data_IF_165291673456
#
_entry.id   IF_165291673456
#
_cell.length_a   1.000
_cell.length_b   1.000
_cell.length_c   1.000
_cell.angle_alpha   90.00
_cell.angle_beta   90.00
_cell.angle_gamma   90.00
#
_symmetry.space_group_name_H-M   'P 1'
#
loop_
_entity.id
_entity.type
_entity.pdbx_description
1 polymer ?
#
# COMPACT_ATOMS: atom_id res chain seq x y z
N UNK A 1 4.78 -10.22 -18.90
CA UNK A 1 5.04 -9.27 -18.18
C UNK A 1 3.06 -9.28 -17.82
N UNK A 2 2.59 -8.73 -16.18
CA UNK A 2 1.49 -9.06 -15.73
C UNK A 2 0.83 -7.79 -16.04
N UNK A 3 1.05 -6.24 -16.01
CA UNK A 3 0.80 -5.22 -16.22
C UNK A 3 1.37 -4.35 -17.75
N UNK A 4 1.18 -4.46 -18.67
CA UNK A 4 1.77 -4.13 -19.48
C UNK A 4 1.16 -2.49 -19.62
N UNK A 5 2.58 -1.18 -20.36
CA UNK A 5 1.84 -0.05 -20.23
C UNK A 5 0.71 -0.03 -21.46
N UNK A 6 1.19 -0.90 -22.70
CA UNK A 6 0.32 -0.47 -23.64
C UNK A 6 -0.96 -1.39 -24.46
N UNK A 7 -1.29 -2.08 -23.09
CA UNK A 7 -2.22 -3.33 -23.58
C UNK A 7 -3.27 -2.97 -22.60
N UNK A 8 -4.77 -2.74 -22.59
CA UNK A 8 -5.77 -2.71 -21.31
C UNK A 8 -5.53 -4.49 -20.96
N UNK A 9 -5.36 -4.49 -20.05
CA UNK A 9 -5.01 -6.35 -19.09
C UNK A 9 -6.31 -6.51 -17.92
N UNK A 10 -7.34 -5.72 -17.91
CA UNK A 10 -8.55 -6.17 -17.27
C UNK A 10 -9.64 -5.63 -18.19
N UNK A 11 -10.91 -6.15 -17.79
CA UNK A 11 -12.05 -6.09 -18.31
C UNK A 11 -13.24 -5.74 -16.84
N UNK A 12 -14.41 -5.27 -17.05
CA UNK A 12 -15.70 -5.26 -16.61
C UNK A 12 -16.41 -5.85 -17.37
N UNK A 13 -16.91 -7.35 -16.56
CA UNK A 13 -18.14 -8.05 -16.95
C UNK A 13 -19.63 -7.99 -16.54
N UNK A 14 -20.53 -8.48 -16.89
CA UNK A 14 -21.91 -8.69 -15.89
C UNK A 14 -22.28 -9.84 -16.52
N UNK A 15 -22.64 -11.19 -16.25
CA UNK A 15 -23.32 -11.97 -16.88
C UNK A 15 -24.57 -12.00 -17.28
N UNK A 16 -25.45 -11.06 -16.10
CA UNK A 16 -26.72 -10.86 -16.29
C UNK A 16 -27.24 -9.81 -17.80
N UNK A 17 -25.98 -9.67 -18.28
CA UNK A 17 -26.00 -8.24 -19.83
C UNK A 17 -24.93 -8.90 -20.78
N UNK A 18 -24.37 -10.42 -20.73
CA UNK A 18 -23.33 -10.37 -21.43
C UNK A 18 -24.06 -10.48 -22.94
N UNK A 19 -25.35 -10.33 -23.18
CA UNK A 19 -26.06 -10.19 -25.01
C UNK A 19 -26.38 -9.05 -25.21
N UNK A 20 -26.03 -7.57 -23.81
CA UNK A 20 -26.52 -6.45 -24.26
C UNK A 20 -25.78 -5.79 -24.62
N UNK A 21 -25.41 -5.25 -25.81
CA UNK A 21 -23.83 -4.41 -26.77
C UNK A 21 -24.18 -3.07 -26.23
N UNK A 22 -25.00 -2.73 -25.48
CA UNK A 22 -24.98 -0.61 -24.76
C UNK A 22 -24.34 -1.10 -23.48
N UNK A 23 -24.69 -2.08 -22.48
CA UNK A 23 -23.79 -2.39 -21.58
C UNK A 23 -22.79 -2.40 -21.55
N UNK A 24 -22.36 -3.47 -22.84
CA UNK A 24 -21.19 -4.26 -23.07
C UNK A 24 -20.37 -2.81 -23.62
N UNK A 25 -20.24 -1.69 -24.52
CA UNK A 25 -20.09 -0.44 -24.60
C UNK A 25 -19.63 0.74 -23.11
N UNK A 26 -20.64 0.75 -22.55
CA UNK A 26 -20.41 1.31 -20.97
C UNK A 26 -19.77 0.84 -20.43
N UNK A 27 -19.30 -0.77 -20.35
CA UNK A 27 -18.15 -1.25 -19.58
C UNK A 27 -16.77 -0.96 -20.44
N UNK A 28 -16.70 -0.71 -21.27
CA UNK A 28 -15.72 -0.55 -22.21
C UNK A 28 -14.95 1.22 -21.84
N UNK A 29 -16.07 1.59 -21.59
CA UNK A 29 -16.06 3.37 -21.73
C UNK A 29 -15.47 3.36 -20.11
N UNK A 30 -16.11 2.71 -19.19
CA UNK A 30 -15.73 2.79 -17.95
C UNK A 30 -14.25 2.07 -17.39
N UNK A 31 -13.41 1.20 -18.38
CA UNK A 31 -12.49 0.19 -18.19
C UNK A 31 -11.39 1.47 -18.57
N UNK A 32 -11.56 2.18 -19.86
CA UNK A 32 -10.96 3.33 -20.42
C UNK A 32 -10.66 4.46 -19.76
N UNK A 33 -12.15 5.20 -18.62
CA UNK A 33 -11.51 5.84 -17.74
C UNK A 33 -10.77 5.30 -16.19
N UNK A 34 -10.48 4.03 -16.22
CA UNK A 34 -9.98 3.58 -14.92
C UNK A 34 -8.45 3.25 -15.37
N UNK A 35 -8.24 2.63 -16.96
CA UNK A 35 -7.10 2.72 -17.45
C UNK A 35 -6.42 4.42 -17.51
N UNK A 36 -7.38 5.66 -17.63
CA UNK A 36 -6.57 6.43 -18.04
C UNK A 36 -5.97 6.98 -16.97
N UNK A 37 -6.96 6.75 -15.27
CA UNK A 37 -6.26 7.29 -14.24
C UNK A 37 -5.52 6.70 -13.48
N UNK A 38 -5.38 5.29 -13.68
CA UNK A 38 -4.30 4.21 -13.16
C UNK A 38 -2.77 4.88 -13.79
N UNK A 39 -2.91 5.51 -15.23
CA UNK A 39 -1.43 5.37 -15.98
C UNK A 39 -1.35 7.04 -15.71
N UNK A 40 -2.01 7.98 -15.01
CA UNK A 40 -2.28 9.38 -15.41
C UNK A 40 -0.51 9.54 -14.28
N UNK A 41 0.11 10.50 -14.94
CA UNK A 41 1.18 11.14 -14.28
C UNK A 41 1.37 11.03 -13.28
N UNK A 42 0.35 11.52 -12.34
CA UNK A 42 0.37 11.99 -10.72
C UNK A 42 -0.23 10.44 -9.99
N UNK A 43 -0.27 9.32 -10.09
CA UNK A 43 -1.41 8.46 -9.97
C UNK A 43 0.34 7.13 -9.59
N UNK A 44 1.17 7.45 -11.01
CA UNK A 44 2.68 6.90 -10.73
C UNK A 44 2.39 5.34 -10.79
N UNK A 45 1.61 4.61 -11.25
CA UNK A 45 1.04 3.10 -11.25
C UNK A 45 2.21 2.53 -11.72
N UNK A 46 2.78 2.45 -12.99
CA UNK A 46 3.55 1.90 -13.98
C UNK A 46 5.52 1.97 -12.98
N UNK A 47 5.91 2.77 -12.69
CA UNK A 47 6.81 2.59 -11.83
C UNK A 47 6.61 1.74 -10.24
N UNK A 48 5.72 2.03 -9.58
CA UNK A 48 5.24 1.53 -8.62
C UNK A 48 4.64 -0.02 -8.64
N UNK A 49 4.42 -0.12 -9.32
CA UNK A 49 4.44 -1.34 -9.86
C UNK A 49 5.48 -2.58 -10.16
N UNK A 50 6.56 -1.99 -10.66
CA UNK A 50 7.53 -2.48 -10.90
C UNK A 50 8.27 -2.48 -9.50
N UNK A 51 8.48 -1.52 -8.83
CA UNK A 51 8.89 -1.86 -7.39
C UNK A 51 8.21 -2.76 -6.99
N UNK A 52 7.17 -2.69 -6.87
CA UNK A 52 6.42 -4.36 -5.93
C UNK A 52 6.77 -4.99 -6.52
N UNK A 53 7.06 -5.80 -7.97
CA UNK A 53 7.31 -6.80 -9.05
C UNK A 53 8.77 -7.44 -8.33
N UNK A 54 9.54 -6.27 -8.23
CA UNK A 54 10.99 -6.25 -7.56
C UNK A 54 10.86 -6.63 -6.09
N UNK A 55 10.21 -6.26 -5.38
CA UNK A 55 9.97 -6.25 -3.97
C UNK A 55 9.97 -7.97 -3.56
N UNK A 56 8.56 -8.12 -4.16
CA UNK A 56 7.93 -9.74 -4.39
C UNK A 56 8.66 -10.59 -5.05
N UNK A 57 9.47 -10.24 -6.24
CA UNK A 57 10.57 -11.20 -6.47
C UNK A 57 11.87 -11.18 -5.61
N UNK A 58 12.09 -10.64 -4.70
CA UNK A 58 13.54 -10.64 -4.09
C UNK A 58 13.24 -10.85 -2.63
N UNK A 59 11.68 -10.55 -1.91
CA UNK A 59 11.78 -10.89 -0.34
C UNK A 59 10.69 -11.20 -0.49
N UNK A 60 9.57 -11.77 -1.47
CA UNK A 60 8.37 -12.99 -1.55
C UNK A 60 7.35 -12.18 -1.25
N UNK A 61 7.38 -11.07 -0.72
CA UNK A 61 6.20 -9.66 -0.58
C UNK A 61 6.60 -8.80 -0.63
N UNK A 62 5.18 -8.11 -1.14
CA UNK A 62 5.02 -6.73 -2.08
C UNK A 62 3.85 -5.89 -1.20
N UNK A 63 4.44 -4.68 -1.42
CA UNK A 63 3.49 -3.85 -0.83
C UNK A 63 3.19 -2.55 -1.58
N UNK A 64 2.00 -2.61 -1.97
CA UNK A 64 1.37 -1.03 -3.05
C UNK A 64 -0.21 -0.55 -1.84
N UNK A 65 0.96 0.70 -1.63
CA UNK A 65 -0.70 1.62 -0.57
C UNK A 65 -1.36 2.17 -1.80
N UNK A 66 -2.75 2.28 -1.77
CA UNK A 66 -3.34 3.25 -3.22
C UNK A 66 -3.80 4.24 -2.25
N UNK A 67 -3.59 5.16 -2.28
CA UNK A 67 -3.77 6.83 -1.61
C UNK A 67 -4.76 7.61 -3.19
N UNK A 68 -5.45 8.39 -2.04
CA UNK A 68 -5.77 9.56 -2.83
C UNK A 68 -5.41 11.06 -3.22
N UNK A 69 -5.35 11.63 -4.44
CA UNK A 69 -5.13 12.91 -4.36
C UNK A 69 -6.18 13.45 -4.61
N UNK A 70 -6.65 14.44 -3.61
CA UNK A 70 -7.83 15.35 -3.64
C UNK A 70 -7.94 16.03 -4.80
N UNK A 71 -9.50 15.51 -5.74
CA UNK A 71 -9.53 16.14 -7.28
C UNK A 71 -8.68 15.75 -8.33
N UNK A 72 -8.00 14.53 -7.75
CA UNK A 72 -7.24 14.08 -9.07
C UNK A 72 -7.43 12.65 -9.41
N UNK A 73 -7.82 11.28 -8.10
CA UNK A 73 -7.76 10.58 -8.08
C UNK A 73 -6.90 9.40 -7.34
N UNK A 74 -6.43 8.03 -7.77
CA UNK A 74 -5.76 7.21 -7.26
C UNK A 74 -4.14 7.56 -7.28
N UNK A 75 -3.26 7.66 -5.89
CA UNK A 75 -1.98 7.58 -6.09
C UNK A 75 -1.26 6.25 -5.68
N UNK A 76 -0.30 5.86 -6.43
CA UNK A 76 0.03 4.34 -6.02
C UNK A 76 1.26 4.94 -5.11
N UNK A 77 2.03 4.07 -3.98
CA UNK A 77 2.79 4.20 -3.45
C UNK A 77 3.47 3.08 -2.83
N UNK A 78 4.59 2.05 -3.65
CA UNK A 78 5.54 0.82 -3.10
C UNK A 78 6.07 1.41 -2.08
N UNK A 79 5.88 0.32 -0.60
CA UNK A 79 6.56 0.68 0.46
C UNK A 79 7.16 -1.00 0.58
N UNK A 80 9.03 -0.56 1.11
CA UNK A 80 9.32 -1.35 1.62
C UNK A 80 9.27 -2.00 2.65
N UNK A 81 9.70 -3.52 2.67
CA UNK A 81 8.51 -4.19 3.71
C UNK A 81 9.47 -3.96 5.12
N UNK A 82 10.32 -3.68 5.27
CA UNK A 82 11.08 -3.41 6.74
C UNK A 82 10.05 -2.50 7.13
N UNK A 83 9.11 -1.14 6.46
CA UNK A 83 8.14 -0.76 7.14
C UNK A 83 6.92 -1.44 7.82
N UNK A 84 6.47 -2.69 6.72
CA UNK A 84 5.23 -2.94 6.61
C UNK A 84 5.12 -4.47 7.52
N UNK A 85 4.19 -4.47 8.52
CA UNK A 85 3.53 -5.53 9.07
C UNK A 85 2.30 -5.83 8.89
N UNK A 86 1.89 -7.17 8.98
CA UNK A 86 0.29 -7.63 8.78
C UNK A 86 0.19 -8.60 9.08
N UNK A 87 -1.03 -9.41 9.28
CA UNK A 87 -2.28 -10.59 9.98
C UNK A 87 -2.34 -11.07 8.87
N UNK A 88 -3.01 -12.16 9.19
CA UNK A 88 -4.34 -12.82 8.31
C UNK A 88 -5.93 -12.70 9.23
N UNK A 89 -7.01 -12.96 9.17
CA UNK A 89 -7.88 -13.10 9.74
C UNK A 89 -7.94 -14.74 9.72
N UNK A 90 -8.72 -15.25 10.08
CA UNK A 90 -9.03 -16.93 10.17
C UNK A 90 -9.23 -17.57 8.61
N UNK A 91 -9.32 -16.79 7.86
CA UNK A 91 -9.60 -17.35 6.59
C UNK A 91 -8.42 -17.44 5.50
N UNK A 92 -7.24 -16.95 6.23
CA UNK A 92 -5.78 -16.47 5.70
C UNK A 92 -5.76 -15.30 4.84
N UNK A 93 -6.83 -14.51 5.12
CA UNK A 93 -7.11 -13.24 4.62
C UNK A 93 -6.53 -11.90 4.97
N UNK A 94 -5.24 -10.96 4.12
CA UNK A 94 -4.66 -10.26 4.98
C UNK A 94 -5.87 -9.46 5.32
N UNK A 95 -5.57 -8.12 6.76
CA UNK A 95 -6.96 -7.65 7.16
C UNK A 95 -6.69 -6.65 7.98
N UNK A 96 -5.27 -6.82 9.08
CA UNK A 96 -4.97 -5.80 9.41
C UNK A 96 -3.53 -5.81 8.82
N UNK A 97 -3.39 -4.30 9.00
CA UNK A 97 -2.03 -3.63 8.49
C UNK A 97 -1.13 -2.84 9.20
N UNK A 98 0.08 -2.59 9.55
CA UNK A 98 0.60 -1.26 10.53
C UNK A 98 1.77 -1.20 9.43
N UNK A 99 2.16 -0.42 9.55
CA UNK A 99 3.14 0.77 8.60
C UNK A 99 3.77 1.37 9.82
N UNK A 100 5.27 1.41 10.00
CA UNK A 100 6.17 2.16 11.05
C UNK A 100 6.49 2.71 10.00
N UNK A 101 7.08 4.38 9.80
CA UNK A 101 7.32 4.88 8.85
C UNK A 101 7.97 6.49 9.90
N UNK A 102 9.19 7.03 9.39
CA UNK A 102 10.08 8.05 9.65
C UNK A 102 9.35 9.19 9.09
N UNK A 103 8.81 10.58 9.25
CA UNK A 103 8.64 11.73 8.64
C UNK A 103 9.84 12.78 9.10
N UNK A 104 10.05 13.91 8.54
CA UNK A 104 10.30 14.84 9.26
C UNK A 104 9.69 15.93 9.73
N UNK A 105 9.79 16.75 10.77
CA UNK A 105 8.81 17.71 11.36
C UNK A 105 8.29 18.49 10.66
N UNK A 106 8.95 19.05 9.01
CA UNK A 106 7.63 19.53 7.56
C UNK A 106 7.30 19.15 7.21
N UNK A 107 7.06 17.21 7.26
CA UNK A 107 6.63 16.50 6.05
C UNK A 107 5.48 16.19 6.99
N UNK A 108 5.77 16.09 8.65
CA UNK A 108 4.34 15.58 9.70
C UNK A 108 3.58 17.28 9.52
N UNK A 109 3.45 18.38 9.88
CA UNK A 109 2.96 19.25 8.98
C UNK A 109 2.39 19.57 8.22
N UNK A 110 2.67 19.02 7.17
CA UNK A 110 1.95 19.18 5.63
C UNK A 110 1.16 18.02 5.55
N UNK A 111 1.34 17.00 6.23
CA UNK A 111 0.36 15.52 6.50
C UNK A 111 -1.19 15.80 6.63
N UNK A 112 -0.52 16.48 8.41
CA UNK A 112 -1.20 16.12 9.39
C UNK A 112 -1.58 17.59 9.76
N UNK A 113 -1.82 18.64 9.59
CA UNK A 113 -1.58 19.71 9.94
C UNK A 113 -0.72 19.84 11.76
N UNK A 114 -1.03 21.43 11.84
CA UNK A 114 0.17 21.53 13.45
C UNK A 114 -0.69 21.05 14.25
N UNK A 115 -1.93 21.57 14.22
CA UNK A 115 -2.48 21.02 15.76
C UNK A 115 -3.08 19.82 16.02
N UNK A 116 -2.82 18.93 14.59
CA UNK A 116 -2.75 17.63 15.13
C UNK A 116 -1.55 17.28 15.74
N UNK A 117 -0.79 17.33 15.82
CA UNK A 117 0.72 17.19 16.48
C UNK A 117 0.91 17.35 18.01
N UNK A 118 2.08 16.11 18.31
CA UNK A 118 2.19 16.40 19.21
C UNK A 118 3.16 18.07 19.86
N UNK A 119 3.30 18.80 21.02
CA UNK A 119 3.93 19.56 21.17
C UNK A 119 5.60 19.24 20.77
N UNK A 120 6.14 18.41 21.19
CA UNK A 120 7.83 18.29 20.51
C UNK A 120 7.50 18.14 19.06
N UNK A 121 7.08 17.56 18.18
CA UNK A 121 6.83 17.67 16.92
C UNK A 121 6.69 19.04 16.45
N UNK A 122 5.69 20.11 16.92
CA UNK A 122 5.39 21.59 16.64
C UNK A 122 6.28 22.40 16.40
N UNK A 123 7.73 22.19 17.88
CA UNK A 123 8.29 22.49 18.09
C UNK A 123 9.58 22.81 17.27
N UNK A 124 9.85 21.23 17.13
CA UNK A 124 10.79 20.50 16.30
C UNK A 124 10.74 21.25 14.52
N UNK A 125 9.55 21.38 14.22
CA UNK A 125 9.04 22.31 13.28
C UNK A 125 9.54 23.96 13.18
N UNK A 126 9.56 24.23 13.97
CA UNK A 126 10.17 25.74 13.82
C UNK A 126 11.75 25.90 14.23
N UNK A 127 12.10 24.91 14.46
CA UNK A 127 13.54 25.42 15.30
C UNK A 127 14.71 24.23 14.47
N UNK A 128 13.96 23.15 14.23
CA UNK A 128 14.81 21.94 12.92
C UNK A 128 13.57 21.11 12.28
N UNK A 129 13.00 21.72 11.39
CA UNK A 129 12.39 21.25 10.34
C UNK A 129 12.66 19.67 9.91
N UNK A 130 13.88 19.55 9.90
CA UNK A 130 15.12 18.31 9.35
C UNK A 130 14.67 17.14 10.42
N UNK A 131 14.59 17.66 11.58
CA UNK A 131 14.74 16.32 12.69
C UNK A 131 13.03 15.54 12.57
N UNK A 132 13.59 14.29 12.27
CA UNK A 132 12.72 13.17 12.19
C UNK A 132 11.61 12.50 13.01
N UNK A 133 11.03 12.12 13.34
CA UNK A 133 9.95 11.63 14.19
C UNK A 133 8.91 10.13 13.79
N UNK A 134 8.91 9.29 14.31
CA UNK A 134 8.28 7.94 13.89
C UNK A 134 6.91 7.84 14.16
N UNK A 135 6.25 7.44 12.94
CA UNK A 135 4.87 6.77 12.48
C UNK A 135 4.24 5.70 12.46
N UNK A 136 2.97 5.06 13.08
CA UNK A 136 2.35 3.91 12.79
C UNK A 136 1.15 4.24 12.54
N UNK A 137 0.84 3.98 10.84
CA UNK A 137 -0.31 4.05 10.18
C UNK A 137 -0.48 2.23 10.58
N UNK A 138 -2.05 2.02 11.04
CA UNK A 138 -2.62 1.00 11.68
C UNK A 138 -4.22 1.14 10.27
N UNK A 139 -4.06 -0.05 9.70
CA UNK A 139 -5.49 -0.38 9.17
C UNK A 139 -5.95 -2.04 9.39
N UNK A 140 -7.37 -1.37 9.97
CA UNK A 140 -7.83 -2.45 10.04
C UNK A 140 -9.42 -3.14 10.16
N UNK A 141 -9.93 -3.87 9.84
CA UNK A 141 -11.41 -3.90 9.87
C UNK A 141 -12.14 -3.61 10.89
N UNK A 142 -13.08 -2.45 10.60
CA UNK A 142 -13.97 -1.90 11.39
C UNK A 142 -15.24 -2.63 12.44
N UNK A 143 -15.03 -3.76 13.55
CA UNK A 143 -15.91 -4.09 13.63
C UNK A 143 -17.31 -3.32 14.37
N UNK A 144 -16.88 -2.08 14.61
CA UNK A 144 -18.31 -1.11 14.90
C UNK A 144 -18.55 -0.55 14.09
N UNK A 145 -18.87 -1.05 13.19
CA UNK A 145 -18.85 0.24 12.01
C UNK A 145 -20.40 0.23 11.57
N UNK A 146 -20.99 1.29 11.38
CA UNK A 146 -22.33 2.09 11.53
C UNK A 146 -22.76 2.18 9.63
N UNK A 147 -23.48 1.27 9.45
CA UNK A 147 -24.10 0.87 8.10
C UNK A 147 -24.61 2.42 7.41
N UNK A 148 -25.40 3.27 8.57
CA UNK A 148 -25.77 4.31 8.34
C UNK A 148 -25.05 5.38 7.34
N UNK A 149 -23.71 5.35 8.10
CA UNK A 149 -22.96 6.69 8.13
C UNK A 149 -22.29 6.66 6.73
N UNK A 150 -21.68 7.39 6.23
CA UNK A 150 -20.72 7.19 5.33
C UNK A 150 -19.46 8.08 5.46
N UNK A 151 -19.02 8.69 6.74
CA UNK A 151 -18.03 8.97 7.15
C UNK A 151 -17.19 7.83 7.71
N UNK A 152 -16.18 7.99 8.14
CA UNK A 152 -15.09 7.54 8.96
C UNK A 152 -15.54 6.21 9.51
N UNK A 153 -16.71 6.37 10.16
CA UNK A 153 -17.21 5.40 11.26
C UNK A 153 -18.13 4.28 10.50
N UNK A 154 -19.04 4.57 9.69
CA UNK A 154 -19.29 3.80 8.32
C UNK A 154 -18.34 3.16 7.35
N UNK A 155 -17.12 3.06 7.26
CA UNK A 155 -16.20 2.39 6.14
C UNK A 155 -15.87 1.52 6.88
N UNK A 156 -16.03 0.40 6.13
CA UNK A 156 -15.16 -1.02 6.75
C UNK A 156 -14.12 -1.03 7.28
N UNK A 157 -13.08 -0.69 6.74
CA UNK A 157 -12.08 -0.54 7.03
C UNK A 157 -11.62 0.79 7.83
N UNK A 158 -10.86 0.75 9.09
CA UNK A 158 -10.72 2.25 9.89
C UNK A 158 -8.94 2.04 9.86
N UNK A 159 -8.44 3.48 9.52
CA UNK A 159 -7.22 4.35 9.46
C UNK A 159 -6.82 5.16 10.39
N UNK A 160 -5.73 4.72 11.11
CA UNK A 160 -5.60 5.44 12.43
C UNK A 160 -3.92 5.61 12.30
N UNK A 161 -3.38 7.16 12.46
CA UNK A 161 -2.34 7.85 12.12
C UNK A 161 -1.91 7.92 13.81
N UNK A 162 -1.11 7.30 14.04
CA UNK A 162 -0.25 7.50 15.55
C UNK A 162 1.07 8.37 15.65
N UNK A 163 1.42 9.15 16.18
CA UNK A 163 2.79 9.49 15.90
C UNK A 163 3.61 8.40 17.59
N UNK A 164 4.57 8.38 17.58
CA UNK A 164 5.01 7.34 18.44
C UNK A 164 5.70 8.27 19.82
N UNK A 165 5.73 9.24 19.49
CA UNK A 165 6.49 10.18 20.23
C UNK A 165 5.17 11.42 20.88
N UNK A 166 5.60 10.66 22.21
CA UNK A 166 3.95 11.44 22.85
C UNK A 166 3.01 10.64 22.40
N UNK A 167 2.33 9.76 22.17
CA UNK A 167 1.46 7.75 21.58
C UNK A 167 0.34 8.99 21.83
N UNK A 168 0.42 10.16 20.07
CA UNK A 168 -0.71 10.70 19.81
C UNK A 168 -1.49 10.23 18.77
N UNK A 169 -2.87 9.94 18.97
CA UNK A 169 -3.22 9.85 17.38
C UNK A 169 -3.36 11.29 16.86
N UNK A 170 -3.06 11.23 15.33
CA UNK A 170 -2.37 12.43 14.16
C UNK A 170 -3.52 12.45 13.27
N UNK A 171 -4.22 11.59 13.13
CA UNK A 171 -5.16 11.12 12.29
C UNK A 171 -6.19 9.61 12.32
N UNK A 172 -7.03 10.20 12.09
CA UNK A 172 -7.99 8.79 11.90
C UNK A 172 -8.99 9.22 10.57
N UNK A 173 -9.01 7.83 9.72
CA UNK A 173 -10.09 8.05 8.76
C UNK A 173 -10.61 6.67 8.73
N UNK A 174 -11.19 6.11 6.96
CA UNK A 174 -11.53 4.94 6.92
C UNK A 174 -11.09 5.09 5.14
N UNK A 175 -11.63 3.58 4.79
CA UNK A 175 -11.55 2.81 3.47
C UNK A 175 -12.69 2.22 3.53
N UNK A 176 -13.50 2.09 1.98
CA UNK A 176 -14.22 1.07 1.70
C UNK A 176 -13.82 -0.04 1.02
N UNK A 177 -12.20 -0.12 1.16
CA UNK A 177 -11.37 -1.44 0.84
C UNK A 177 -10.07 -1.32 1.47
N UNK A 178 -9.48 -2.24 1.24
CA UNK A 178 -7.96 -2.47 1.94
C UNK A 178 -7.29 -1.67 1.33
N UNK A 179 -6.61 -0.48 1.83
CA UNK A 179 -5.52 0.29 0.94
C UNK A 179 -4.32 -0.07 0.74
N UNK A 180 -3.55 -1.32 1.36
CA UNK A 180 -2.64 -1.74 1.04
C UNK A 180 -2.74 -3.47 0.27
N UNK A 181 -2.84 -3.09 -0.93
CA UNK A 181 -2.04 -4.41 -2.12
C UNK A 181 -0.77 -4.72 -1.61
N UNK A 182 -1.06 -6.55 -0.53
CA UNK A 182 0.01 -6.96 -0.09
C UNK A 182 -0.14 -8.00 -0.95
N UNK A 183 0.93 -8.49 -1.70
CA UNK A 183 1.06 -9.52 -2.60
C UNK A 183 2.06 -10.48 -1.79
N UNK A 184 1.67 -11.92 -2.17
CA UNK A 184 2.73 -13.04 -1.57
C UNK A 184 3.33 -13.99 -2.32
N UNK A 185 4.70 -14.17 -3.38
CA UNK A 185 4.91 -14.84 -4.10
C UNK A 185 4.46 -16.21 -4.04
N UNK A 186 4.78 -16.83 -2.73
CA UNK A 186 4.40 -17.90 -2.42
C UNK A 186 4.20 -18.11 -0.89
N UNK A 187 3.46 -18.78 -0.35
CA UNK A 187 3.41 -19.12 1.17
C UNK A 187 3.75 -20.42 1.59
N UNK A 188 4.21 -20.70 2.80
CA UNK A 188 4.56 -21.86 3.41
C UNK A 188 3.50 -22.25 4.55
N UNK A 189 2.92 -23.71 5.02
CA UNK A 189 1.96 -23.88 5.55
C UNK A 189 2.37 -22.80 7.27
N UNK A 190 1.66 -22.02 7.84
CA UNK A 190 2.14 -21.36 9.18
C UNK A 190 2.76 -20.01 8.95
N UNK A 191 2.80 -19.69 7.94
CA UNK A 191 3.83 -18.24 7.32
C UNK A 191 2.74 -17.20 6.60
N UNK A 192 2.44 -16.22 7.51
CA UNK A 192 2.13 -14.98 7.23
C UNK A 192 2.54 -14.30 6.11
N UNK A 193 4.10 -14.28 6.05
CA UNK A 193 4.59 -13.88 5.13
C UNK A 193 5.26 -14.75 4.07
N UNK A 194 5.23 -14.06 2.72
CA UNK A 194 5.78 -14.55 1.31
C UNK A 194 6.93 -15.23 0.93
N UNK A 195 7.33 -16.11 0.63
CA UNK A 195 8.91 -16.46 0.28
C UNK A 195 8.71 -16.36 -1.17
N UNK A 196 10.50 -16.00 -1.07
CA UNK A 196 10.76 -15.59 -2.76
C UNK A 196 11.55 -16.80 -3.56
N UNK A 197 11.14 -16.51 -5.11
CA UNK A 197 12.41 -17.63 -5.83
C UNK A 197 14.45 -17.37 -5.21
N UNK A 198 14.11 -15.84 -4.73
CA UNK A 198 15.21 -15.70 -4.59
C UNK A 198 15.90 -16.18 -3.87
N UNK A 199 14.75 -16.03 -2.41
CA UNK A 199 15.56 -16.89 -1.13
C UNK A 199 15.80 -18.63 -1.26
N UNK A 200 15.66 -19.18 -2.63
CA UNK A 200 15.42 -20.34 -2.78
C UNK A 200 16.74 -20.44 -3.37
N UNK A 201 17.33 -19.86 -4.52
CA UNK A 201 18.49 -19.32 -5.15
C UNK A 201 19.86 -19.29 -4.41
N UNK A 202 19.14 -18.34 -3.11
CA UNK A 202 20.40 -17.22 -2.70
C UNK A 202 21.59 -18.23 -2.06
N UNK A 203 21.63 -19.86 -1.26
CA UNK A 203 22.83 -20.44 -1.45
C UNK A 203 23.89 -20.85 -2.70
N UNK A 204 22.99 -20.84 -3.69
CA UNK A 204 24.20 -20.68 -4.83
C UNK A 204 24.81 -19.71 -5.59
N UNK A 205 23.57 -18.25 -5.21
CA UNK A 205 24.19 -17.35 -5.44
C UNK A 205 25.75 -17.02 -4.65
N UNK A 206 25.31 -17.17 -3.23
CA UNK A 206 26.57 -17.38 -2.16
C UNK A 206 27.75 -18.13 -2.22
N UNK A 207 27.63 -19.18 -2.88
CA UNK A 207 28.38 -20.44 -3.46
C UNK A 207 29.22 -19.41 -4.72
N UNK A 208 28.82 -19.24 -5.52
CA UNK A 208 29.22 -18.46 -6.49
C UNK A 208 30.07 -17.12 -6.41
N UNK A 209 29.62 -16.51 -5.53
CA UNK A 209 30.61 -15.31 -5.24
C UNK A 209 31.54 -15.55 -4.14
N UNK A 210 31.80 -16.54 -3.35
CA UNK A 210 32.30 -17.20 -2.27
C UNK A 210 33.98 -17.42 -3.78
N UNK A 211 33.36 -18.42 -4.38
CA UNK A 211 34.23 -19.12 -5.81
C UNK A 211 34.96 -18.06 -6.29
N UNK A 212 34.65 -16.60 -6.86
CA UNK A 212 35.20 -15.70 -7.43
C UNK A 212 35.95 -14.84 -6.64
N UNK A 213 35.45 -14.65 -5.65
CA UNK A 213 36.55 -13.88 -4.53
C UNK A 213 37.80 -15.02 -4.04
N UNK A 214 37.90 -15.99 -4.53
CA UNK A 214 39.25 -17.16 -4.03
C UNK A 214 40.51 -17.17 -5.47
N UNK A 215 39.79 -16.12 -6.59
CA UNK A 215 40.16 -16.22 -7.41
C UNK A 215 41.19 -14.67 -7.99
N UNK A 216 41.16 -13.84 -6.62
CA UNK A 216 41.89 -12.78 -6.76
C UNK A 216 43.11 -12.90 -5.33
#
# INVERSE_FOLDING_TARGET
>A
MITPRTQKWHTLSNERFADDEEVQRYFQEVRDILFRLRYAPWANFASQSHEHYISSGTFGTGCTFVDNVIGKGPRYCTYHLREIYFTENFQGMIDVVHRKYCMTARQAIQQFGEDALPVMVKTAAKSNPAQTFNFLHRVEPNDKRDMSRQDKEGMPFRSVHICLEGSKIVQEGGYWSQPYAISRYYTAPGEVYGRSPAMVVLPDIKLLKRNQSCHY
#
